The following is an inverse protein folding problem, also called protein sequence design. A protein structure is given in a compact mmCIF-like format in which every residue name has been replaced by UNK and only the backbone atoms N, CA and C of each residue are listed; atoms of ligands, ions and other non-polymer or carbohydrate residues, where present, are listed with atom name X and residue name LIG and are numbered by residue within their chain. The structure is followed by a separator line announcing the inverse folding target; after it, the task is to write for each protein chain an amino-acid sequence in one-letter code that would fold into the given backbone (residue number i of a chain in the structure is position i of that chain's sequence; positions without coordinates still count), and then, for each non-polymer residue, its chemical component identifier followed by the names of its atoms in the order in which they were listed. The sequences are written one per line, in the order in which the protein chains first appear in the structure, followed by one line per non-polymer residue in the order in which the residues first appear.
data_IF_104251789301
#
_entry.id   IF_104251789301
#
_cell.length_a   1.000
_cell.length_b   1.000
_cell.length_c   1.000
_cell.angle_alpha   90.00
_cell.angle_beta   90.00
_cell.angle_gamma   90.00
#
_symmetry.space_group_name_H-M   'P 1'
#
loop_
_entity.id
_entity.type
_entity.pdbx_description
1 polymer ?
#
# COMPACT_ATOMS: atom_id res chain seq x y z
N UNK A 1 8.76 55.98 27.55
CA UNK A 1 8.89 54.49 26.96
C UNK A 1 8.06 53.23 27.44
N UNK A 2 8.94 52.84 28.98
CA UNK A 2 8.27 52.33 29.33
C UNK A 2 6.57 51.92 29.35
N UNK A 3 5.81 52.69 29.63
CA UNK A 3 4.62 52.55 30.05
C UNK A 3 4.04 52.23 28.63
N UNK A 4 4.89 52.94 26.86
CA UNK A 4 3.83 52.61 26.19
C UNK A 4 4.40 50.63 25.76
N UNK A 5 5.35 50.08 26.15
CA UNK A 5 5.97 48.76 26.27
C UNK A 5 4.51 47.87 27.05
N UNK A 6 4.38 48.61 28.22
CA UNK A 6 3.68 47.39 29.05
C UNK A 6 1.75 47.49 29.04
N UNK A 7 1.94 48.80 27.93
CA UNK A 7 0.46 48.71 27.18
C UNK A 7 0.24 47.79 26.15
N UNK A 8 1.45 47.65 25.16
CA UNK A 8 1.82 46.69 24.18
C UNK A 8 1.43 45.38 24.58
N UNK A 9 2.08 45.06 25.55
CA UNK A 9 2.61 43.66 25.97
C UNK A 9 1.16 42.95 26.80
N UNK A 10 0.15 44.03 27.47
CA UNK A 10 -1.27 43.52 27.73
C UNK A 10 -1.69 43.23 27.01
N UNK A 11 -2.08 43.80 25.79
CA UNK A 11 -2.94 43.98 24.37
C UNK A 11 -2.43 42.65 23.24
N UNK A 12 -1.49 42.06 23.72
CA UNK A 12 -0.71 41.01 22.94
C UNK A 12 -1.29 39.68 24.08
N UNK A 13 -1.32 39.92 25.08
CA UNK A 13 -1.67 38.91 25.46
C UNK A 13 -3.12 38.68 25.76
N UNK A 14 -3.93 39.84 25.89
CA UNK A 14 -5.55 39.76 25.44
C UNK A 14 -6.01 39.35 23.79
N UNK A 15 -5.22 39.56 22.61
CA UNK A 15 -5.46 39.25 21.68
C UNK A 15 -4.88 37.84 21.58
N UNK A 16 -3.67 37.47 21.97
CA UNK A 16 -3.00 35.65 21.92
C UNK A 16 -4.17 34.95 23.04
N UNK A 17 -5.10 35.37 23.82
CA UNK A 17 -6.27 34.69 24.71
C UNK A 17 -7.28 34.59 24.23
N UNK A 18 -7.73 35.65 23.06
CA UNK A 18 -9.16 35.61 22.26
C UNK A 18 -8.74 34.87 21.12
N UNK A 19 -7.45 34.66 20.73
CA UNK A 19 -7.21 33.71 19.12
C UNK A 19 -7.59 31.82 19.59
N UNK A 20 -6.71 32.08 21.37
CA UNK A 20 -6.70 30.42 21.58
C UNK A 20 -8.16 30.13 21.91
N UNK A 21 -8.95 30.95 22.48
CA UNK A 21 -9.98 31.04 22.49
C UNK A 21 -11.01 30.42 21.17
N UNK A 22 -11.12 31.45 20.58
CA UNK A 22 -11.59 31.10 19.27
C UNK A 22 -10.77 29.93 18.12
N UNK A 23 -9.74 29.75 18.02
CA UNK A 23 -9.02 28.20 17.67
C UNK A 23 -9.86 27.03 18.93
N UNK A 24 -10.14 27.15 20.19
CA UNK A 24 -10.81 26.30 20.98
C UNK A 24 -11.57 26.04 20.39
N UNK A 25 -13.28 27.13 20.26
CA UNK A 25 -14.02 26.94 20.15
C UNK A 25 -14.54 26.89 18.31
N UNK A 26 -13.29 26.92 17.75
CA UNK A 26 -13.55 26.05 15.90
C UNK A 26 -13.35 24.32 16.54
N UNK A 27 -12.51 24.46 17.60
CA UNK A 27 -12.27 22.73 17.49
C UNK A 27 -13.58 22.09 18.22
N UNK A 28 -14.20 23.03 19.12
CA UNK A 28 -15.11 22.29 19.71
C UNK A 28 -16.16 22.25 18.40
N UNK A 29 -16.46 22.99 17.11
CA UNK A 29 -17.47 23.07 16.02
C UNK A 29 -16.97 22.01 15.17
N UNK A 30 -16.01 21.25 14.96
CA UNK A 30 -15.97 20.10 14.09
C UNK A 30 -16.63 18.59 14.42
N UNK A 31 -17.27 18.79 15.57
CA UNK A 31 -18.05 17.24 16.22
C UNK A 31 -19.49 17.43 15.18
N UNK A 32 -19.46 18.00 14.83
CA UNK A 32 -21.16 18.14 14.00
C UNK A 32 -21.35 17.97 12.40
N UNK A 33 -20.52 17.34 11.51
CA UNK A 33 -20.72 17.46 10.55
C UNK A 33 -20.16 15.88 9.93
N UNK A 34 -21.00 14.89 10.30
CA UNK A 34 -20.89 13.55 9.87
C UNK A 34 -22.52 12.91 9.97
N UNK A 35 -23.20 13.63 9.27
CA UNK A 35 -24.30 13.41 8.89
C UNK A 35 -25.05 13.38 7.03
N UNK A 36 -24.52 12.94 6.08
CA UNK A 36 -24.97 12.96 4.98
C UNK A 36 -25.46 11.58 5.02
N UNK A 37 -26.86 12.05 4.81
CA UNK A 37 -27.65 10.96 4.50
C UNK A 37 -27.64 11.21 3.10
N UNK A 38 -26.60 10.64 2.06
CA UNK A 38 -26.94 10.63 0.69
C UNK A 38 -27.40 9.68 0.35
N UNK A 39 -28.17 8.74 -0.33
CA UNK A 39 -28.06 8.20 -0.99
C UNK A 39 -27.38 7.29 -1.82
N UNK A 40 -26.57 6.23 -2.39
CA UNK A 40 -26.17 5.42 -3.24
C UNK A 40 -25.12 6.27 -4.65
N UNK A 41 -23.86 6.12 -4.53
CA UNK A 41 -22.91 5.77 -5.29
C UNK A 41 -22.01 4.54 -4.71
N UNK A 42 -21.85 3.55 -5.91
CA UNK A 42 -21.07 2.50 -5.57
C UNK A 42 -19.81 3.30 -5.02
N UNK A 43 -19.40 2.41 -4.28
CA UNK A 43 -17.65 2.73 -3.42
C UNK A 43 -16.76 2.71 -4.90
N UNK A 44 -16.04 3.39 -5.36
CA UNK A 44 -14.71 2.90 -6.09
C UNK A 44 -14.04 1.96 -5.09
N UNK A 45 -13.70 1.25 -5.50
CA UNK A 45 -12.97 -0.05 -5.18
C UNK A 45 -11.85 0.66 -4.24
N UNK A 46 -11.59 0.16 -2.65
CA UNK A 46 -11.06 0.63 -1.84
C UNK A 46 -9.23 -0.36 -2.21
N UNK A 47 -9.18 0.94 -2.43
CA UNK A 47 -7.50 0.00 -2.22
C UNK A 47 -7.14 -0.19 -0.94
N UNK A 48 -6.90 -1.73 -0.87
CA UNK A 48 -7.32 -2.74 0.05
C UNK A 48 -4.93 -2.51 0.63
N UNK A 49 -4.92 -1.19 1.26
CA UNK A 49 -3.65 -1.06 2.04
C UNK A 49 -3.91 -2.07 3.33
N UNK A 50 -4.06 -3.16 3.37
CA UNK A 50 -3.56 -3.83 4.86
C UNK A 50 -2.03 -3.93 5.51
N UNK A 51 -2.70 -3.22 7.13
CA UNK A 51 -1.85 -3.19 8.14
C UNK A 51 -1.82 -4.69 8.92
N UNK A 52 -0.50 -5.19 8.84
CA UNK A 52 -0.15 -6.06 10.06
C UNK A 52 -0.37 -5.46 11.46
N UNK A 53 -1.24 -6.77 11.89
CA UNK A 53 -2.10 -6.71 13.28
C UNK A 53 -1.31 -6.59 14.42
N UNK A 54 -0.09 -6.96 13.89
CA UNK A 54 1.52 -7.09 15.27
C UNK A 54 1.47 -5.29 15.68
N UNK A 55 1.98 -4.76 14.23
CA UNK A 55 1.80 -3.44 14.06
C UNK A 55 0.96 -2.56 14.88
N UNK A 56 -0.27 -2.92 14.73
CA UNK A 56 -1.61 -2.00 14.87
C UNK A 56 -1.89 -2.14 16.16
N UNK A 57 -1.45 -4.10 16.88
CA UNK A 57 -1.57 -3.63 18.30
C UNK A 57 -0.09 -3.39 19.04
N UNK A 58 0.79 -3.10 18.83
CA UNK A 58 2.02 -2.42 19.23
C UNK A 58 1.50 -1.26 19.23
N UNK A 59 0.97 -0.28 18.39
CA UNK A 59 0.70 0.96 18.14
C UNK A 59 -0.33 1.51 19.38
N UNK A 60 -1.54 0.19 19.64
CA UNK A 60 -2.64 0.49 20.59
C UNK A 60 -1.89 0.36 21.83
N UNK A 61 -0.81 -0.56 22.27
CA UNK A 61 -0.41 -0.49 23.11
C UNK A 61 0.72 0.49 23.98
N UNK A 62 1.11 1.28 22.53
CA UNK A 62 1.95 2.79 23.07
C UNK A 62 0.71 3.65 23.82
N UNK A 63 -0.33 3.61 22.84
CA UNK A 63 -1.33 4.92 23.00
C UNK A 63 -2.11 4.40 24.50
N UNK A 64 -1.80 3.24 24.71
CA UNK A 64 -2.85 2.92 26.09
C UNK A 64 -1.38 3.48 27.13
N UNK A 65 -0.12 2.97 27.00
CA UNK A 65 0.61 3.55 28.24
C UNK A 65 0.90 5.28 27.83
N UNK A 66 0.51 5.84 26.68
CA UNK A 66 0.68 7.36 27.08
C UNK A 66 -0.27 8.38 27.26
N UNK A 67 -1.61 7.36 27.26
CA UNK A 67 -3.07 8.01 27.83
C UNK A 67 -2.94 7.67 29.94
N UNK A 68 -1.78 6.52 29.91
CA UNK A 68 -1.75 6.30 31.25
C UNK A 68 -0.62 7.99 32.21
N UNK A 69 0.46 7.70 31.15
CA UNK A 69 1.37 8.98 31.44
C UNK A 69 0.91 10.33 31.48
N UNK A 70 -0.71 10.56 30.77
CA UNK A 70 -1.30 11.90 30.61
C UNK A 70 -1.69 11.94 31.98
N UNK A 71 -2.61 10.73 32.47
CA UNK A 71 -3.80 10.73 33.45
C UNK A 71 -2.66 11.07 34.98
N UNK A 72 -1.31 10.44 34.83
CA UNK A 72 -0.42 10.88 35.93
C UNK A 72 0.08 12.58 35.60
N UNK A 73 0.63 13.09 34.77
CA UNK A 73 0.63 14.29 34.41
C UNK A 73 -0.49 14.79 34.93
N UNK A 74 -1.76 14.69 34.67
CA UNK A 74 -2.63 15.56 35.01
C UNK A 74 -3.07 15.26 36.36
N UNK A 75 -2.91 14.62 37.08
CA UNK A 75 -2.87 14.29 38.66
C UNK A 75 -1.84 15.42 39.40
N UNK A 76 -0.75 15.31 38.90
CA UNK A 76 0.26 16.28 39.03
C UNK A 76 0.02 17.38 39.06
N UNK A 77 -0.85 18.21 37.86
CA UNK A 77 -0.95 19.47 37.70
C UNK A 77 -1.99 19.58 38.47
N UNK A 78 -3.01 19.14 38.39
CA UNK A 78 -4.21 19.25 39.58
C UNK A 78 -3.72 19.50 40.67
N UNK A 79 -2.76 18.88 40.96
CA UNK A 79 -2.27 18.56 42.56
C UNK A 79 -1.21 20.57 42.65
N UNK A 80 -0.46 20.68 41.62
CA UNK A 80 0.23 21.87 41.85
C UNK A 80 -0.75 23.02 41.74
N UNK A 81 -1.95 22.98 40.78
CA UNK A 81 -2.81 24.21 40.75
C UNK A 81 -3.42 24.12 42.42
N UNK A 82 -4.23 22.41 42.74
CA UNK A 82 -4.39 22.84 44.38
C UNK A 82 -3.91 23.46 45.51
N UNK A 83 -2.17 23.14 45.19
CA UNK A 83 -1.57 23.50 46.14
C UNK A 83 -1.41 25.50 45.74
N UNK A 84 -1.40 25.63 44.54
CA UNK A 84 -1.31 27.25 44.13
C UNK A 84 -2.95 28.01 44.76
N UNK A 85 -3.64 27.26 44.77
CA UNK A 85 -5.53 27.93 45.69
C UNK A 85 -5.02 28.03 47.00
N UNK A 86 -4.66 26.83 47.26
CA UNK A 86 -4.40 27.36 49.10
C UNK A 86 -3.82 27.97 49.16
N UNK A 87 -2.50 28.60 48.87
CA UNK A 87 -1.38 30.24 48.77
C UNK A 87 -2.52 30.97 48.77
N UNK A 88 -3.24 31.07 47.67
CA UNK A 88 -3.86 32.15 47.02
C UNK A 88 -5.38 32.43 47.86
N UNK A 89 -5.91 31.40 48.63
CA UNK A 89 -6.90 31.54 49.67
C UNK A 89 -6.73 32.01 51.19
N UNK A 90 -5.12 31.43 51.47
CA UNK A 90 -4.73 32.05 52.34
C UNK A 90 -4.13 33.52 52.46
N UNK A 91 -3.84 34.07 50.88
CA UNK A 91 -3.23 35.61 50.76
C UNK A 91 -4.42 36.40 50.08
N UNK A 92 -5.67 35.83 50.88
CA UNK A 92 -7.27 36.72 50.62
C UNK A 92 -7.55 37.31 49.35
N UNK A 93 -6.59 36.66 48.49
CA UNK A 93 -7.19 37.03 46.52
C UNK A 93 -7.80 35.97 46.03
N UNK A 94 -9.11 35.76 45.94
CA UNK A 94 -9.44 34.87 44.86
C UNK A 94 -9.89 36.01 43.50
N UNK A 95 -8.40 35.97 42.68
CA UNK A 95 -9.44 36.07 41.54
C UNK A 95 -9.84 35.51 40.50
N UNK A 96 -10.83 35.86 39.90
CA UNK A 96 -11.99 35.39 39.09
C UNK A 96 -11.82 34.53 37.69
N UNK A 97 -10.73 34.28 37.71
CA UNK A 97 -9.82 33.78 36.30
C UNK A 97 -9.48 32.46 36.79
N UNK A 98 -9.52 32.05 38.10
CA UNK A 98 -9.50 30.55 38.42
C UNK A 98 -10.70 29.26 37.85
N UNK A 99 -11.69 29.95 38.04
CA UNK A 99 -13.54 29.12 37.54
C UNK A 99 -13.59 29.22 36.41
N UNK A 100 -12.66 29.92 35.38
CA UNK A 100 -12.76 29.57 34.00
C UNK A 100 -12.01 28.15 33.85
N UNK A 101 -11.65 27.19 34.09
CA UNK A 101 -10.84 26.37 34.05
C UNK A 101 -11.09 25.14 34.73
N UNK A 102 -12.04 24.86 35.38
CA UNK A 102 -12.97 23.84 35.75
C UNK A 102 -13.93 23.32 34.66
N UNK A 103 -14.60 24.46 33.97
CA UNK A 103 -15.08 23.97 32.76
C UNK A 103 -15.33 23.19 31.21
N UNK A 104 -13.82 22.64 31.52
CA UNK A 104 -12.92 21.93 30.25
C UNK A 104 -13.32 20.13 30.61
N UNK A 105 -13.37 19.97 32.11
CA UNK A 105 -13.53 18.16 32.86
C UNK A 105 -14.53 17.09 32.47
N UNK A 106 -15.37 18.01 31.99
CA UNK A 106 -16.60 17.57 31.33
C UNK A 106 -17.41 17.21 29.72
N UNK A 107 -16.56 16.30 29.15
CA UNK A 107 -17.01 16.12 27.63
C UNK A 107 -17.05 15.00 27.46
N UNK A 108 -18.31 14.18 28.29
CA UNK A 108 -18.55 12.64 28.35
C UNK A 108 -18.08 12.03 27.17
N UNK A 109 -17.33 11.07 26.57
CA UNK A 109 -17.05 10.70 25.24
C UNK A 109 -18.49 10.04 25.02
N UNK A 110 -19.14 10.10 23.79
CA UNK A 110 -20.48 9.32 22.84
C UNK A 110 -19.51 7.58 22.57
N UNK A 111 -19.75 7.16 23.27
CA UNK A 111 -19.07 5.76 22.91
C UNK A 111 -20.39 4.83 21.65
N UNK A 112 -20.64 5.30 20.66
CA UNK A 112 -21.14 4.78 19.78
C UNK A 112 -20.78 3.63 19.40
N UNK A 113 -21.43 2.39 19.55
CA UNK A 113 -21.51 1.11 19.58
C UNK A 113 -21.68 0.55 18.05
N UNK A 114 -20.70 0.36 16.92
CA UNK A 114 -20.74 0.13 15.98
C UNK A 114 -20.97 -1.37 15.90
N UNK A 115 -22.33 -1.71 14.82
CA UNK A 115 -22.23 -3.16 14.84
C UNK A 115 -21.24 -4.07 14.01
N UNK A 116 -21.05 -4.70 14.67
CA UNK A 116 -19.66 -6.06 14.05
C UNK A 116 -20.53 -6.89 13.19
N UNK A 117 -20.21 -6.38 11.39
CA UNK A 117 -20.33 -7.68 10.50
C UNK A 117 -20.06 -8.86 11.21
N UNK A 118 -19.98 -10.13 10.26
CA UNK A 118 -19.84 -11.38 10.76
C UNK A 118 -17.73 -11.25 10.25
N UNK A 119 -17.01 -12.13 11.06
CA UNK A 119 -16.10 -11.61 10.45
C UNK A 119 -16.00 -13.36 10.43
N UNK A 120 -14.98 -13.35 8.99
CA UNK A 120 -14.53 -15.16 8.56
C UNK A 120 -13.65 -15.26 9.53
N UNK A 121 -13.85 -16.17 10.16
CA UNK A 121 -12.64 -17.33 10.98
C UNK A 121 -11.45 -17.19 10.03
N UNK A 122 -10.77 -17.05 9.23
CA UNK A 122 -10.08 -17.47 7.99
C UNK A 122 -8.88 -16.58 7.57
N UNK A 123 -9.89 -14.93 7.51
CA UNK A 123 -9.10 -13.81 6.89
C UNK A 123 -8.09 -13.55 8.00
N UNK A 124 -7.11 -13.17 7.38
CA UNK A 124 -5.69 -12.79 8.08
C UNK A 124 -6.22 -11.45 9.36
N UNK A 125 -5.37 -10.87 9.88
CA UNK A 125 -5.74 -10.22 11.05
C UNK A 125 -5.00 -9.16 10.53
N UNK A 126 -5.87 -8.31 9.62
CA UNK A 126 -5.58 -7.52 8.90
C UNK A 126 -6.18 -6.40 9.77
N UNK A 127 -5.75 -4.48 10.25
CA UNK A 127 -6.35 -3.67 10.25
C UNK A 127 -6.33 -3.09 9.26
N UNK A 128 -7.47 -2.04 8.89
CA UNK A 128 -7.86 -1.22 7.92
C UNK A 128 -7.32 0.24 8.07
N UNK A 129 -7.11 0.85 7.12
CA UNK A 129 -6.91 2.17 6.55
C UNK A 129 -7.16 3.28 7.71
N UNK A 130 -8.41 3.14 7.80
CA UNK A 130 -9.19 3.75 8.78
C UNK A 130 -8.83 4.11 10.29
N UNK A 131 -8.66 2.64 10.65
CA UNK A 131 -8.22 2.60 12.18
C UNK A 131 -7.18 2.86 12.41
N UNK A 132 -6.23 2.43 11.28
CA UNK A 132 -4.38 2.82 11.28
C UNK A 132 -4.42 4.58 11.69
N UNK A 133 -5.43 5.32 11.11
CA UNK A 133 -5.12 7.03 10.91
C UNK A 133 -6.02 7.41 12.01
N UNK A 134 -6.67 6.61 12.48
CA UNK A 134 -7.54 7.17 14.14
C UNK A 134 -6.49 6.80 15.30
N UNK A 135 -5.74 5.38 15.35
CA UNK A 135 -4.86 5.15 16.04
C UNK A 135 -3.66 6.25 15.94
N UNK A 136 -2.81 6.67 14.82
CA UNK A 136 -1.89 7.75 14.09
C UNK A 136 -2.08 8.93 14.84
N UNK A 137 -3.80 9.33 14.88
CA UNK A 137 -4.29 11.04 14.91
C UNK A 137 -4.55 10.93 16.44
N UNK A 138 -4.94 9.81 17.03
CA UNK A 138 -4.88 9.80 18.84
C UNK A 138 -3.49 9.75 19.30
N UNK A 139 -2.52 9.46 18.94
CA UNK A 139 -1.22 8.82 18.95
C UNK A 139 -0.57 10.62 18.92
N UNK A 140 -0.66 11.46 18.10
CA UNK A 140 -0.52 12.61 17.88
C UNK A 140 -0.74 13.41 18.87
N UNK A 141 -1.87 13.16 19.33
CA UNK A 141 -2.43 14.57 20.31
C UNK A 141 -2.10 14.37 21.50
N UNK A 142 -2.13 12.71 21.91
CA UNK A 142 -1.26 12.31 23.07
C UNK A 142 -0.20 13.08 23.27
N UNK A 143 0.50 12.97 22.43
CA UNK A 143 1.92 13.46 22.73
C UNK A 143 1.95 14.92 22.69
N UNK A 144 1.12 15.50 21.78
CA UNK A 144 0.35 17.42 22.01
C UNK A 144 0.06 17.51 23.68
N UNK A 145 -0.50 16.57 24.11
CA UNK A 145 -1.25 17.10 25.30
C UNK A 145 0.08 17.02 26.26
N UNK A 146 1.16 15.51 26.85
CA UNK A 146 1.88 15.52 27.27
C UNK A 146 2.63 16.88 26.89
N UNK A 147 3.45 16.62 26.13
CA UNK A 147 4.41 18.07 25.91
C UNK A 147 3.84 19.30 26.36
N UNK A 148 2.29 19.64 26.26
CA UNK A 148 1.88 20.70 27.22
C UNK A 148 1.63 20.88 28.45
N UNK A 149 1.31 19.36 29.15
CA UNK A 149 1.75 18.85 30.54
C UNK A 149 3.24 19.46 31.00
N UNK A 150 3.94 18.93 30.57
CA UNK A 150 5.08 19.16 30.96
C UNK A 150 5.84 20.30 30.22
N UNK A 151 5.32 20.84 29.67
CA UNK A 151 5.95 22.05 29.38
C UNK A 151 5.49 23.19 30.80
N UNK A 152 3.99 23.04 30.92
CA UNK A 152 3.21 24.09 31.89
C UNK A 152 3.64 24.02 33.30
N UNK A 153 4.07 22.67 33.69
CA UNK A 153 4.90 21.90 34.87
C UNK A 153 6.03 22.76 34.79
N UNK A 154 6.81 22.34 34.13
CA UNK A 154 8.48 23.15 34.02
C UNK A 154 8.10 24.70 33.80
N UNK A 155 6.86 24.98 33.45
CA UNK A 155 7.23 26.46 33.58
C UNK A 155 6.50 27.13 35.28
N UNK A 156 5.34 26.23 35.62
CA UNK A 156 5.19 26.68 36.85
C UNK A 156 6.66 26.03 38.08
N UNK A 157 6.89 25.42 37.68
CA UNK A 157 8.01 24.44 38.93
C UNK A 157 9.29 25.39 39.11
N UNK A 158 9.38 26.46 37.25
CA UNK A 158 10.32 27.53 37.35
C UNK A 158 10.35 29.12 37.91
N UNK A 159 8.73 29.15 38.04
CA UNK A 159 8.83 30.47 38.93
C UNK A 159 8.54 30.29 40.30
N UNK A 160 8.02 29.13 40.64
CA UNK A 160 8.74 28.78 42.16
C UNK A 160 9.70 28.86 42.77
N UNK A 161 10.90 28.24 41.37
CA UNK A 161 12.40 27.94 42.28
C UNK A 161 12.59 29.90 42.04
N UNK A 162 12.22 30.08 41.15
CA UNK A 162 12.68 31.78 41.21
C UNK A 162 12.14 32.29 42.23
N UNK A 163 11.40 32.30 42.82
CA UNK A 163 10.55 32.88 44.19
C UNK A 163 11.51 32.54 45.06
N UNK A 164 11.69 30.96 45.13
CA UNK A 164 12.35 30.61 46.32
C UNK A 164 13.37 30.79 46.29
N UNK A 165 14.32 31.32 45.51
CA UNK A 165 15.95 31.86 45.55
C UNK A 165 15.47 33.17 45.89
N UNK A 166 14.51 33.74 45.39
CA UNK A 166 14.82 35.63 45.75
C UNK A 166 14.65 35.69 47.11
N UNK A 167 13.37 34.62 47.76
CA UNK A 167 13.46 34.74 48.66
C UNK A 167 14.52 34.53 49.85
N UNK A 168 15.75 33.83 49.50
CA UNK A 168 16.73 32.84 50.18
C UNK A 168 17.56 34.33 50.47
N UNK A 169 17.30 35.46 49.54
CA UNK A 169 18.29 36.14 49.39
C UNK A 169 20.37 36.10 48.85
N UNK A 170 19.86 35.24 47.54
CA UNK A 170 20.93 34.42 46.86
C UNK A 170 21.93 35.48 46.49
N UNK A 171 23.24 35.80 46.35
CA UNK A 171 23.64 36.70 45.40
C UNK A 171 23.59 35.77 43.93
N UNK A 172 23.64 36.82 42.83
CA UNK A 172 23.36 36.16 41.55
C UNK A 172 24.61 35.18 41.30
N UNK A 173 24.29 34.15 41.16
CA UNK A 173 25.45 33.26 40.69
C UNK A 173 25.70 33.74 38.71
N UNK A 174 26.96 34.06 38.78
CA UNK A 174 27.33 34.28 37.82
C UNK A 174 26.88 33.18 36.64
N UNK A 175 26.08 33.77 35.60
CA UNK A 175 25.32 32.78 34.29
C UNK A 175 26.42 31.78 33.67
N UNK A 176 26.00 30.52 34.32
CA UNK A 176 26.76 29.58 34.03
C UNK A 176 26.26 29.75 32.43
N UNK A 177 26.91 29.49 31.23
CA UNK A 177 27.47 29.60 30.39
C UNK A 177 26.63 28.76 29.56
N UNK A 178 24.92 29.41 28.72
CA UNK A 178 24.02 28.35 28.27
C UNK A 178 24.69 27.29 27.27
N UNK A 179 25.47 26.50 27.73
CA UNK A 179 25.85 25.53 25.89
C UNK A 179 24.74 25.30 25.68
N UNK A 180 24.18 25.39 23.89
CA UNK A 180 23.27 25.04 23.43
C UNK A 180 23.14 23.20 23.64
N UNK A 181 21.99 22.84 23.56
CA UNK A 181 21.83 21.56 23.58
C UNK A 181 22.20 20.91 22.66
N UNK A 182 22.81 21.33 21.67
CA UNK A 182 22.97 20.69 20.36
C UNK A 182 24.71 20.71 21.01
N UNK A 183 25.29 21.75 21.09
CA UNK A 183 27.13 21.53 21.44
C UNK A 183 26.78 20.10 22.54
N UNK A 184 26.30 19.92 23.81
CA UNK A 184 26.24 18.97 24.49
C UNK A 184 26.14 17.47 23.95
N UNK A 185 26.07 17.48 22.96
CA UNK A 185 25.70 16.23 22.13
C UNK A 185 26.95 16.02 21.59
N UNK A 186 27.94 17.04 20.79
CA UNK A 186 28.87 17.22 20.71
C UNK A 186 30.07 16.87 21.35
N UNK A 187 29.92 17.28 23.05
CA UNK A 187 31.12 17.25 23.31
C UNK A 187 32.01 18.06 22.90
N UNK A 188 31.57 19.43 22.53
CA UNK A 188 32.81 20.18 22.10
C UNK A 188 33.34 21.02 23.43
N UNK A 189 34.95 20.89 22.84
CA UNK A 189 35.78 21.22 23.58
C UNK A 189 36.07 22.56 23.88
N UNK A 190 36.64 23.87 24.53
CA UNK A 190 36.81 24.62 24.81
C UNK A 190 38.38 24.84 24.18
N UNK A 191 38.84 25.76 24.03
CA UNK A 191 40.52 26.31 23.84
C UNK A 191 41.30 25.65 25.52
N UNK A 192 41.02 25.97 26.55
CA UNK A 192 40.84 25.80 28.09
C UNK A 192 41.45 24.15 28.01
N UNK A 193 40.17 23.42 27.09
CA UNK A 193 40.11 22.21 27.21
C UNK A 193 40.83 21.41 26.60
N UNK A 194 41.58 21.68 25.15
CA UNK A 194 42.33 21.40 24.62
C UNK A 194 43.82 21.47 25.25
N UNK A 195 44.02 22.43 25.79
CA UNK A 195 45.50 22.16 26.49
C UNK A 195 45.32 21.41 27.65
N UNK A 196 43.65 20.27 28.41
CA UNK A 196 44.22 20.17 29.26
C UNK A 196 44.22 18.82 28.76
N UNK A 197 43.26 18.31 27.73
CA UNK A 197 43.28 17.38 26.97
C UNK A 197 44.38 16.77 26.37
N UNK A 198 45.32 17.76 25.78
CA UNK A 198 46.63 17.53 25.27
C UNK A 198 47.51 15.86 25.85
N UNK A 199 47.56 15.10 25.28
CA UNK A 199 48.49 13.60 25.63
C UNK A 199 49.94 13.69 25.71
N UNK A 200 50.33 15.02 25.25
CA UNK A 200 51.85 15.48 25.33
C UNK A 200 52.83 14.81 24.32
N UNK A 201 51.80 14.24 23.25
CA UNK A 201 52.91 13.51 22.18
C UNK A 201 52.86 14.30 21.06
N UNK A 202 53.97 14.79 20.18
CA UNK A 202 53.52 15.43 18.65
C UNK A 202 53.91 14.73 17.82
N UNK A 203 53.25 14.42 16.67
CA UNK A 203 53.50 13.78 15.34
C UNK A 203 53.71 14.06 14.22
N UNK A 204 55.13 15.26 13.99
CA UNK A 204 54.90 16.22 12.60
C UNK A 204 53.74 16.72 13.04
N UNK A 205 53.71 17.83 13.73
CA UNK A 205 52.85 18.82 14.34
C UNK A 205 51.39 18.59 14.46
N UNK A 206 50.88 17.30 14.04
CA UNK A 206 49.36 16.47 15.13
C UNK A 206 49.96 16.24 16.23
N UNK A 207 48.84 16.68 17.06
CA UNK A 207 48.63 16.45 18.79
C UNK A 207 47.35 15.80 18.86
N UNK A 208 47.21 14.77 19.83
CA UNK A 208 46.14 13.93 20.26
C UNK A 208 45.44 14.13 21.43
N UNK A 209 44.19 14.56 20.99
CA UNK A 209 43.21 14.79 22.37
C UNK A 209 42.78 13.85 23.63
N UNK A 210 42.96 13.45 24.51
CA UNK A 210 41.89 12.19 24.97
C UNK A 210 40.72 12.90 25.16
N UNK A 211 39.73 12.74 23.90
CA UNK A 211 38.84 13.41 24.57
C UNK A 211 37.64 12.01 24.33
N UNK A 212 36.57 12.68 25.70
CA UNK A 212 35.26 11.58 25.63
C UNK A 212 34.74 11.74 24.69
N UNK A 213 34.38 10.27 23.69
CA UNK A 213 33.09 10.15 22.37
C UNK A 213 31.87 10.93 22.81
N UNK A 214 31.88 11.41 21.74
CA UNK A 214 30.19 12.28 21.37
C UNK A 214 29.31 11.03 21.94
N UNK A 215 28.36 12.16 22.47
CA UNK A 215 27.33 11.23 22.96
C UNK A 215 25.85 10.51 21.64
N UNK A 216 26.19 11.40 20.65
CA UNK A 216 25.32 10.61 19.94
C UNK A 216 26.20 9.32 19.36
N UNK A 217 27.30 9.58 19.14
CA UNK A 217 28.05 8.52 18.44
C UNK A 217 28.05 7.12 19.49
N UNK A 218 27.93 7.42 20.64
CA UNK A 218 27.26 6.25 22.19
C UNK A 218 26.59 5.55 21.81
N UNK A 219 25.72 7.00 21.60
CA UNK A 219 24.14 6.06 21.37
C UNK A 219 23.87 5.73 19.75
N UNK A 220 24.41 6.15 19.02
CA UNK A 220 24.24 5.39 18.28
C UNK A 220 24.95 3.75 17.65
N UNK A 221 26.06 3.54 18.24
CA UNK A 221 26.41 2.70 18.51
C UNK A 221 25.85 1.80 19.35
N UNK A 222 25.05 2.02 20.40
CA UNK A 222 23.97 1.05 21.10
C UNK A 222 23.00 1.09 20.51
N UNK A 223 22.55 1.68 19.71
CA UNK A 223 21.46 1.25 19.02
C UNK A 223 21.11 0.79 17.83
N UNK A 224 22.65 0.48 17.67
CA UNK A 224 22.87 -0.78 16.13
C UNK A 224 23.11 -1.23 16.66
N UNK A 225 23.61 -2.03 17.97
CA UNK A 225 23.56 -3.13 18.77
C UNK A 225 22.33 -3.69 18.75
N UNK A 226 21.56 -2.88 19.43
CA UNK A 226 20.00 -2.98 20.06
C UNK A 226 19.14 -4.03 19.28
N UNK A 227 19.63 -3.02 18.20
CA UNK A 227 18.52 -3.32 16.62
C UNK A 227 19.13 -4.39 16.05
N UNK A 228 20.39 -4.87 16.01
CA UNK A 228 21.37 -6.25 15.56
C UNK A 228 20.41 -7.77 16.39
N UNK A 229 20.35 -7.12 17.99
CA UNK A 229 19.42 -8.35 18.58
C UNK A 229 18.25 -8.50 18.27
N UNK A 230 17.97 -7.13 18.22
CA UNK A 230 16.23 -7.45 17.71
C UNK A 230 16.10 -8.14 16.72
N UNK A 231 17.08 -7.98 15.49
CA UNK A 231 16.63 -8.56 14.22
C UNK A 231 17.17 -9.92 14.05
N UNK A 232 18.13 -10.43 14.89
CA UNK A 232 18.75 -11.59 15.05
C UNK A 232 17.48 -12.69 15.56
N UNK A 233 16.78 -11.85 16.86
CA UNK A 233 15.72 -12.90 17.09
C UNK A 233 14.57 -12.71 16.45
N UNK A 234 14.54 -11.67 15.38
CA UNK A 234 13.17 -11.92 15.16
C UNK A 234 12.78 -12.46 13.80
N UNK A 235 14.06 -12.46 13.20
CA UNK A 235 14.67 -13.76 12.09
C UNK A 235 15.00 -14.81 11.79
N UNK A 236 15.72 -14.71 12.80
CA UNK A 236 16.51 -16.14 12.63
C UNK A 236 16.11 -17.29 14.40
N UNK A 237 15.68 -16.25 15.27
CA UNK A 237 15.28 -17.67 16.43
C UNK A 237 13.60 -17.16 16.97
N UNK A 238 13.10 -16.70 16.68
CA UNK A 238 11.70 -16.19 17.01
C UNK A 238 10.67 -16.74 15.65
N UNK A 239 11.57 -16.61 14.37
CA UNK A 239 10.82 -16.60 13.14
C UNK A 239 9.63 -15.72 12.63
N UNK A 240 9.33 -14.76 13.47
CA UNK A 240 8.67 -14.20 13.61
C UNK A 240 8.00 -13.64 11.95
N UNK A 241 9.12 -13.10 11.18
CA UNK A 241 9.35 -12.79 10.03
C UNK A 241 10.09 -13.86 8.73
N UNK A 242 9.46 -13.40 7.60
CA UNK A 242 9.79 -14.54 6.67
C UNK A 242 11.58 -13.75 6.16
N UNK A 243 12.45 -14.82 6.47
CA UNK A 243 13.73 -14.27 5.53
C UNK A 243 13.57 -13.66 3.86
N UNK A 244 14.45 -13.40 2.94
CA UNK A 244 14.29 -12.84 2.08
C UNK A 244 14.26 -13.81 0.87
N UNK A 245 14.65 -15.25 1.00
CA UNK A 245 14.15 -16.64 0.20
C UNK A 245 12.75 -16.83 0.21
N UNK A 246 12.27 -16.77 1.56
CA UNK A 246 10.60 -17.16 1.66
C UNK A 246 9.69 -15.77 1.29
N UNK A 247 10.68 -14.90 1.45
CA UNK A 247 8.82 -13.54 0.80
C UNK A 247 9.52 -13.56 -0.65
N UNK A 248 10.46 -14.13 -1.41
CA UNK A 248 10.62 -14.08 -2.57
C UNK A 248 9.35 -15.24 -3.58
N UNK A 249 9.74 -16.46 -2.34
CA UNK A 249 8.79 -17.34 -2.86
C UNK A 249 7.15 -17.43 -2.65
N UNK A 250 6.83 -16.99 -1.81
CA UNK A 250 5.64 -15.82 -0.81
C UNK A 250 5.16 -14.96 -2.18
N UNK A 251 6.06 -13.88 -2.49
CA UNK A 251 5.72 -13.20 -3.62
C UNK A 251 5.56 -13.77 -4.84
N UNK A 252 5.70 -14.53 -5.06
CA UNK A 252 5.60 -15.51 -6.95
C UNK A 252 4.52 -16.23 -6.68
N UNK A 253 4.29 -16.87 -5.52
CA UNK A 253 3.08 -17.36 -5.29
C UNK A 253 1.33 -16.54 -5.46
N UNK A 254 2.15 -15.87 -5.05
CA UNK A 254 0.68 -14.53 -5.06
C UNK A 254 1.03 -13.97 -6.52
N UNK A 255 2.12 -13.77 -7.04
CA UNK A 255 1.90 -12.99 -8.70
C UNK A 255 1.50 -14.26 -9.63
N UNK A 256 1.75 -15.60 -9.11
CA UNK A 256 1.82 -16.75 -9.84
C UNK A 256 -0.24 -16.53 -9.97
N UNK A 257 -0.65 -16.89 -8.79
CA UNK A 257 -2.52 -16.42 -8.51
C UNK A 257 -3.38 -15.13 -9.22
N UNK A 258 -2.26 -13.92 -8.92
CA UNK A 258 -2.73 -12.73 -9.70
C UNK A 258 -2.90 -12.84 -11.23
N UNK A 259 -1.90 -13.79 -11.94
CA UNK A 259 -1.71 -13.84 -13.16
C UNK A 259 -2.47 -14.74 -13.90
N UNK A 260 -2.67 -16.19 -13.49
CA UNK A 260 -3.95 -17.15 -13.31
C UNK A 260 -5.60 -16.28 -13.40
N UNK A 261 -5.79 -15.66 -12.13
CA UNK A 261 -6.82 -14.76 -12.01
C UNK A 261 -6.84 -13.86 -13.54
N UNK A 262 -6.41 -13.28 -13.66
CA UNK A 262 -6.31 -11.96 -15.11
C UNK A 262 -6.55 -12.96 -16.13
N UNK A 263 -5.67 -14.19 -16.60
CA UNK A 263 -5.65 -15.06 -17.96
C UNK A 263 -7.19 -15.63 -17.47
N UNK A 264 -7.53 -15.77 -16.39
CA UNK A 264 -9.43 -16.61 -16.56
C UNK A 264 -9.82 -15.21 -16.84
N UNK A 265 -9.82 -14.26 -16.58
CA UNK A 265 -10.68 -13.09 -17.04
C UNK A 265 -10.56 -12.63 -18.41
N UNK A 266 -9.51 -13.25 -18.77
CA UNK A 266 -9.14 -12.41 -20.45
C UNK A 266 -9.85 -13.36 -21.28
N UNK A 267 -10.69 -12.55 -21.68
CA UNK A 267 -11.02 -12.97 -23.03
C UNK A 267 -9.89 -13.97 -24.26
N UNK A 268 -9.00 -13.48 -23.96
CA UNK A 268 -8.01 -14.08 -25.12
C UNK A 268 -7.77 -15.39 -24.29
N UNK A 269 -8.26 -16.11 -23.78
CA UNK A 269 -7.50 -17.66 -23.21
C UNK A 269 -8.25 -18.98 -23.56
N UNK A 270 -7.75 -18.59 -25.01
CA UNK A 270 -8.73 -19.82 -26.26
C UNK A 270 -7.04 -20.41 -26.06
N UNK A 271 -6.92 -21.66 -26.09
CA UNK A 271 -5.75 -22.76 -26.42
C UNK A 271 -6.28 -23.35 -27.21
N UNK A 272 -5.31 -24.29 -28.06
CA UNK A 272 -5.30 -25.86 -28.84
C UNK A 272 -6.60 -26.71 -27.85
N UNK A 273 -6.16 -26.15 -26.35
CA UNK A 273 -7.65 -27.40 -26.33
C UNK A 273 -8.58 -26.97 -25.36
N UNK A 274 -8.98 -25.25 -25.15
CA UNK A 274 -10.10 -24.85 -25.00
C UNK A 274 -11.07 -24.27 -26.07
N UNK A 275 -10.14 -24.36 -27.33
CA UNK A 275 -10.89 -23.56 -28.91
C UNK A 275 -12.49 -24.49 -29.15
N UNK A 276 -13.17 -23.37 -29.42
CA UNK A 276 -14.08 -24.04 -30.10
C UNK A 276 -14.71 -23.36 -31.22
N UNK A 277 -16.00 -23.83 -31.60
CA UNK A 277 -16.55 -23.21 -33.12
C UNK A 277 -17.11 -21.84 -32.55
N UNK A 278 -16.43 -20.81 -32.97
CA UNK A 278 -17.08 -19.08 -32.91
C UNK A 278 -18.40 -19.18 -33.54
N UNK A 279 -19.26 -17.91 -32.90
CA UNK A 279 -20.41 -17.55 -33.81
C UNK A 279 -20.37 -16.98 -34.91
N UNK A 280 -21.43 -16.69 -35.68
CA UNK A 280 -21.59 -16.50 -37.12
C UNK A 280 -20.52 -14.68 -36.79
N UNK A 281 -20.19 -14.01 -36.09
CA UNK A 281 -19.81 -12.92 -35.68
C UNK A 281 -18.17 -12.86 -36.14
N UNK A 282 -17.87 -13.76 -35.20
CA UNK A 282 -16.17 -14.53 -35.11
C UNK A 282 -16.05 -15.31 -36.38
N UNK A 283 -16.97 -16.06 -37.06
CA UNK A 283 -16.51 -16.37 -38.01
C UNK A 283 -16.31 -15.42 -39.22
N UNK A 284 -17.01 -14.15 -39.15
CA UNK A 284 -17.53 -13.31 -39.89
C UNK A 284 -15.57 -12.52 -39.73
N UNK A 285 -15.27 -11.92 -38.54
CA UNK A 285 -14.17 -11.51 -38.21
C UNK A 285 -12.71 -12.68 -38.66
N UNK A 286 -12.91 -13.74 -38.69
CA UNK A 286 -12.09 -14.80 -39.17
C UNK A 286 -12.34 -14.56 -40.67
N UNK A 287 -12.80 -14.76 -41.71
CA UNK A 287 -13.29 -14.40 -42.89
C UNK A 287 -12.20 -13.22 -43.12
N UNK A 288 -12.34 -11.78 -42.23
CA UNK A 288 -11.93 -11.06 -42.92
C UNK A 288 -10.27 -10.10 -42.24
N UNK A 289 -10.13 -11.52 -41.81
CA UNK A 289 -8.20 -11.94 -40.98
C UNK A 289 -7.41 -12.99 -42.07
N UNK A 290 -8.79 -13.73 -42.60
CA UNK A 290 -8.03 -14.62 -43.49
C UNK A 290 -7.92 -14.30 -45.11
N UNK A 291 -8.78 -13.40 -45.65
CA UNK A 291 -8.34 -12.46 -46.84
C UNK A 291 -7.77 -11.36 -46.76
N UNK A 292 -7.08 -11.27 -45.35
CA UNK A 292 -5.67 -10.18 -45.12
C UNK A 292 -4.70 -10.00 -46.55
N UNK A 293 -3.63 -9.08 -47.08
CA UNK A 293 -2.82 -9.39 -47.71
C UNK A 293 -1.59 -9.90 -47.01
N UNK A 294 -0.52 -11.19 -47.69
CA UNK A 294 -0.10 -11.61 -47.18
C UNK A 294 0.20 -13.01 -45.85
N UNK A 295 -2.04 -13.16 -45.65
CA UNK A 295 -2.16 -13.98 -44.82
C UNK A 295 -2.75 -15.18 -45.47
N UNK A 296 -3.51 -15.90 -45.32
CA UNK A 296 -4.20 -17.17 -45.71
C UNK A 296 -3.88 -17.41 -46.66
N UNK A 297 -5.18 -16.20 -47.19
CA UNK A 297 -5.96 -16.16 -48.84
C UNK A 297 -4.70 -16.23 -49.50
N UNK A 298 -3.58 -15.82 -49.54
CA UNK A 298 -2.79 -15.38 -50.87
C UNK A 298 -2.05 -17.27 -50.99
N UNK A 299 -2.08 -18.08 -50.13
CA UNK A 299 -1.99 -19.64 -50.66
C UNK A 299 -3.36 -20.70 -50.77
N UNK A 300 -3.97 -20.24 -50.14
CA UNK A 300 -5.14 -21.32 -50.00
C UNK A 300 -6.33 -20.63 -50.83
N UNK A 301 -6.22 -19.41 -51.74
CA UNK A 301 -7.14 -18.59 -52.37
C UNK A 301 -8.20 -17.72 -51.16
N UNK A 302 -8.71 -17.00 -51.72
CA UNK A 302 -9.94 -16.68 -51.17
C UNK A 302 -11.17 -16.92 -50.72
N UNK A 303 -11.17 -18.39 -51.45
CA UNK A 303 -12.52 -19.14 -50.98
C UNK A 303 -12.07 -20.60 -50.01
N UNK A 304 -10.77 -20.79 -50.04
CA UNK A 304 -10.16 -21.77 -49.77
C UNK A 304 -10.13 -22.67 -50.44
N UNK A 305 -10.40 -22.76 -51.94
CA UNK A 305 -9.99 -23.67 -52.85
C UNK A 305 -8.57 -23.67 -53.28
N UNK A 306 -7.60 -23.13 -52.90
CA UNK A 306 -6.56 -23.31 -53.53
C UNK A 306 -6.13 -23.22 -54.98
N UNK A 307 -7.22 -22.41 -55.64
CA UNK A 307 -6.64 -21.79 -56.59
C UNK A 307 -6.50 -20.69 -56.98
N UNK A 308 -5.31 -20.39 -57.18
CA UNK A 308 -4.65 -18.74 -56.97
C UNK A 308 -4.21 -18.19 -58.78
N UNK A 309 -4.84 -17.32 -59.02
CA UNK A 309 -4.59 -16.82 -60.35
C UNK A 309 -4.74 -17.50 -61.70
N UNK A 310 -5.76 -19.14 -61.40
CA UNK A 310 -6.06 -20.13 -62.36
C UNK A 310 -4.92 -20.85 -62.42
N UNK A 311 -4.10 -20.97 -61.37
CA UNK A 311 -2.79 -22.06 -61.29
C UNK A 311 -3.36 -22.51 -59.61
N UNK A 312 -3.08 -24.04 -59.19
CA UNK A 312 -2.62 -24.65 -57.98
C UNK A 312 -1.71 -23.55 -57.43
N UNK A 313 -2.65 -22.95 -56.32
CA UNK A 313 -1.93 -22.22 -55.19
C UNK A 313 -0.95 -23.50 -54.27
N UNK A 314 -0.20 -22.67 -53.36
CA UNK A 314 0.91 -23.27 -52.50
C UNK A 314 -0.09 -24.45 -51.85
N UNK A 315 -0.81 -23.72 -51.00
CA UNK A 315 -1.46 -24.16 -50.01
C UNK A 315 -2.43 -25.50 -50.30
N UNK A 316 -3.03 -26.22 -49.74
CA UNK A 316 -3.71 -27.56 -49.88
C UNK A 316 -4.69 -26.93 -49.65
N UNK A 317 -6.08 -27.68 -50.50
CA UNK A 317 -7.75 -27.20 -50.80
C UNK A 317 -8.14 -27.38 -49.07
N UNK A 318 -8.80 -26.57 -48.84
CA UNK A 318 -9.41 -26.18 -47.27
C UNK A 318 -10.93 -26.31 -47.41
N UNK A 319 -11.39 -26.20 -48.28
CA UNK A 319 -13.22 -26.97 -48.28
C UNK A 319 -13.69 -28.15 -49.01
N UNK A 320 -12.54 -29.24 -48.91
CA UNK A 320 -12.90 -30.30 -48.84
C UNK A 320 -12.84 -31.50 -47.76
N UNK A 321 -13.22 -32.52 -47.27
CA UNK A 321 -12.80 -33.69 -46.61
C UNK A 321 -11.30 -33.85 -46.52
N UNK A 322 -10.40 -33.97 -47.14
CA UNK A 322 -8.98 -34.22 -46.89
C UNK A 322 -8.34 -33.58 -46.25
N UNK A 323 -7.27 -34.30 -45.23
CA UNK A 323 -6.72 -33.22 -44.36
C UNK A 323 -5.08 -34.01 -44.25
N UNK A 324 -4.17 -32.69 -44.46
CA UNK A 324 -2.92 -33.54 -44.16
C UNK A 324 -3.00 -33.71 -42.57
N UNK A 325 -3.67 -32.76 -42.12
CA UNK A 325 -2.86 -32.97 -40.35
C UNK A 325 -4.51 -32.30 -39.99
N UNK A 326 -5.35 -33.45 -39.95
CA UNK A 326 -6.28 -33.67 -39.21
C UNK A 326 -7.46 -32.11 -39.31
N UNK A 327 -8.60 -32.35 -39.54
CA UNK A 327 -9.90 -31.29 -39.84
C UNK A 327 -10.44 -30.79 -38.54
N UNK A 328 -10.21 -30.88 -37.46
CA UNK A 328 -10.96 -30.81 -36.23
C UNK A 328 -10.64 -29.46 -35.73
N UNK A 329 -11.11 -28.86 -35.62
CA UNK A 329 -11.01 -27.54 -34.96
C UNK A 329 -9.83 -26.90 -33.72
N UNK A 330 -9.72 -28.40 -33.54
CA UNK A 330 -8.65 -28.33 -32.15
C UNK A 330 -7.19 -28.53 -33.31
N UNK A 331 -7.05 -29.03 -33.75
CA UNK A 331 -6.42 -28.99 -34.90
C UNK A 331 -6.24 -28.17 -36.34
N UNK A 332 -6.77 -27.62 -36.44
CA UNK A 332 -6.84 -26.27 -37.09
C UNK A 332 -6.25 -25.46 -36.63
N UNK A 333 -6.84 -25.08 -35.55
CA UNK A 333 -6.12 -23.85 -34.91
C UNK A 333 -4.75 -24.08 -34.23
N UNK A 334 -4.41 -25.39 -34.04
CA UNK A 334 -2.95 -26.23 -33.67
C UNK A 334 -2.14 -25.43 -35.35
N UNK A 335 -2.26 -25.95 -35.99
CA UNK A 335 -1.93 -25.57 -37.38
C UNK A 335 -1.82 -23.73 -38.13
N UNK A 336 -2.46 -23.16 -37.60
CA UNK A 336 -2.27 -22.01 -37.71
C UNK A 336 -1.94 -21.03 -36.79
N UNK A 337 -1.43 -21.18 -35.20
CA UNK A 337 -0.70 -21.21 -34.34
C UNK A 337 1.02 -21.27 -34.04
N UNK A 338 0.73 -22.70 -34.83
CA UNK A 338 2.57 -23.53 -34.64
C UNK A 338 3.02 -22.76 -36.01
N UNK A 339 1.84 -23.23 -37.32
CA UNK A 339 2.20 -23.64 -38.48
C UNK A 339 3.03 -24.86 -39.02
N UNK A 340 3.28 -25.35 -40.19
CA UNK A 340 4.20 -25.72 -40.37
C UNK A 340 5.00 -25.72 -41.78
N UNK A 341 6.39 -25.02 -41.10
CA UNK A 341 7.38 -24.42 -41.64
C UNK A 341 8.16 -25.21 -42.60
N UNK A 342 8.46 -26.30 -42.37
CA UNK A 342 9.08 -27.92 -43.55
C UNK A 342 8.14 -27.59 -44.73
N UNK A 343 6.74 -27.40 -44.42
CA UNK A 343 5.98 -27.44 -45.71
C UNK A 343 5.71 -25.87 -46.02
N UNK A 344 6.13 -24.76 -45.94
CA UNK A 344 6.06 -23.40 -46.04
C UNK A 344 4.95 -22.92 -45.55
N UNK A 345 4.27 -23.28 -44.39
CA UNK A 345 2.94 -22.65 -43.74
C UNK A 345 4.01 -22.11 -42.34
N UNK A 346 3.95 -20.71 -42.15
CA UNK A 346 4.59 -20.03 -41.04
C UNK A 346 3.82 -20.20 -39.96
N UNK A 347 4.17 -19.91 -38.52
CA UNK A 347 3.81 -19.61 -37.17
C UNK A 347 2.89 -18.47 -36.83
N UNK A 348 1.42 -18.58 -36.80
CA UNK A 348 0.66 -17.22 -36.50
C UNK A 348 0.87 -16.14 -35.38
N UNK A 349 1.36 -17.58 -34.16
CA UNK A 349 1.44 -17.32 -33.03
C UNK A 349 1.62 -15.95 -32.58
N UNK A 350 2.72 -15.08 -33.04
CA UNK A 350 3.24 -13.81 -32.77
C UNK A 350 2.04 -12.37 -33.57
N UNK A 351 1.49 -12.77 -34.56
CA UNK A 351 0.72 -12.03 -35.45
C UNK A 351 -0.69 -11.81 -35.02
N UNK A 352 -1.18 -12.75 -34.42
CA UNK A 352 -2.40 -12.83 -34.18
C UNK A 352 -2.75 -13.50 -32.52
N UNK A 353 -4.04 -12.75 -31.98
CA UNK A 353 -3.92 -13.08 -30.85
C UNK A 353 -4.68 -14.13 -30.52
N UNK A 354 -5.35 -15.10 -29.74
CA UNK A 354 -5.78 -16.45 -29.66
C UNK A 354 -7.16 -16.42 -29.76
N UNK A 355 -7.82 -15.52 -29.65
CA UNK A 355 -9.19 -15.54 -30.04
C UNK A 355 -9.36 -14.92 -31.56
N UNK A 356 -8.57 -14.34 -32.15
CA UNK A 356 -7.98 -14.07 -33.64
C UNK A 356 -8.10 -15.27 -34.50
N UNK A 357 -6.78 -16.22 -33.65
CA UNK A 357 -6.84 -17.71 -34.29
C UNK A 357 -7.69 -18.78 -34.27
N UNK A 358 -8.72 -18.17 -32.73
CA UNK A 358 -9.88 -19.12 -33.01
C UNK A 358 -11.05 -19.01 -34.15
N UNK A 359 -10.89 -17.49 -34.59
CA UNK A 359 -12.05 -16.75 -35.59
C UNK A 359 -11.41 -17.73 -36.83
N UNK A 360 -10.31 -17.76 -36.99
CA UNK A 360 -9.75 -17.79 -38.12
C UNK A 360 -9.78 -19.29 -38.69
N UNK A 361 -9.63 -20.18 -37.33
CA UNK A 361 -9.57 -21.68 -37.18
C UNK A 361 -10.97 -21.82 -37.32
N UNK A 362 -12.16 -21.41 -36.90
CA UNK A 362 -14.06 -21.39 -37.10
C UNK A 362 -13.78 -21.04 -38.63
N UNK A 363 -13.59 -20.20 -39.41
CA UNK A 363 -13.55 -19.81 -40.61
C UNK A 363 -13.54 -20.60 -41.69
N UNK A 364 -12.03 -21.16 -41.38
CA UNK A 364 -11.68 -22.49 -42.10
C UNK A 364 -12.31 -23.39 -42.22
N UNK A 365 -12.59 -23.83 -40.82
CA UNK A 365 -13.89 -25.06 -40.51
C UNK A 365 -15.27 -24.59 -41.61
N UNK A 366 -15.43 -23.22 -41.63
CA UNK A 366 -16.97 -23.41 -42.29
C UNK A 366 -16.87 -23.31 -43.43
N UNK A 367 -15.29 -23.24 -44.52
CA UNK A 367 -15.39 -23.44 -45.58
C UNK A 367 -15.45 -24.83 -46.09
N UNK A 368 -15.37 -26.01 -45.05
CA UNK A 368 -15.71 -27.18 -45.85
C UNK A 368 -17.18 -27.81 -46.01
N UNK A 369 -16.85 -28.59 -47.06
CA UNK A 369 -18.43 -29.06 -48.21
C UNK A 369 -18.52 -27.42 -49.02
N UNK A 370 -18.15 -26.09 -48.83
CA UNK A 370 -18.40 -25.44 -49.96
C UNK A 370 -17.91 -25.40 -51.48
N UNK A 371 -16.66 -26.35 -51.83
CA UNK A 371 -16.15 -26.78 -52.74
C UNK A 371 -16.32 -26.41 -54.02
N UNK A 372 -15.70 -24.36 -53.92
CA UNK A 372 -15.44 -24.09 -55.13
C UNK A 372 -15.24 -24.63 -56.57
N UNK A 373 -15.71 -24.38 -58.10
CA UNK A 373 -14.95 -24.48 -58.98
C UNK A 373 -14.67 -23.53 -59.81
N UNK A 374 -13.12 -23.55 -59.92
CA UNK A 374 -12.19 -24.93 -59.50
C UNK A 374 -11.73 -24.48 -58.33
N UNK A 375 -10.97 -25.86 -57.42
CA UNK A 375 -10.33 -26.18 -56.56
C UNK A 375 -9.27 -26.87 -57.20
N UNK A 376 -8.62 -26.94 -56.38
CA UNK A 376 -7.22 -27.99 -56.12
C UNK A 376 -7.24 -28.94 -55.74
N UNK A 377 -6.30 -30.31 -55.73
CA UNK A 377 -7.15 -31.81 -56.00
C UNK A 377 -7.08 -31.68 -54.62
N UNK A 378 -7.55 -33.09 -53.84
CA UNK A 378 -7.59 -33.30 -52.77
C UNK A 378 -6.60 -33.79 -52.35
N UNK A 379 -6.00 -33.30 -51.08
CA UNK A 379 -4.44 -34.08 -50.15
C UNK A 379 -4.57 -34.31 -48.84
N UNK A 380 -3.82 -35.40 -49.04
CA UNK A 380 -4.08 -36.15 -47.16
C UNK A 380 -4.87 -36.85 -46.89
N UNK A 381 -5.53 -37.31 -45.91
CA UNK A 381 -6.47 -38.49 -45.50
C UNK A 381 -7.94 -37.93 -45.20
N UNK A 382 -8.87 -39.09 -45.58
CA UNK A 382 -10.54 -38.55 -45.48
C UNK A 382 -10.76 -38.28 -43.91
N UNK A 383 -11.01 -37.06 -43.54
CA UNK A 383 -11.05 -36.94 -42.15
C UNK A 383 -12.61 -37.11 -41.95
N UNK A 384 -13.40 -37.76 -41.15
CA UNK A 384 -14.33 -38.06 -40.66
C UNK A 384 -14.37 -37.24 -38.98
N UNK A 385 -15.28 -36.37 -38.94
CA UNK A 385 -15.23 -35.96 -37.09
C UNK A 385 -15.62 -37.19 -36.39
N UNK A 386 -15.26 -37.60 -35.24
CA UNK A 386 -15.72 -38.39 -34.28
C UNK A 386 -17.51 -38.45 -33.63
N UNK A 387 -17.87 -37.53 -34.51
CA UNK A 387 -19.56 -37.30 -33.81
C UNK A 387 -20.23 -37.41 -35.07
N UNK A 388 -19.90 -37.62 -36.11
CA UNK A 388 -20.66 -38.06 -37.59
C UNK A 388 -20.89 -39.51 -37.93
N UNK A 389 -20.61 -40.40 -36.89
CA UNK A 389 -20.17 -41.36 -37.27
C UNK A 389 -22.39 -41.98 -37.89
N UNK A 390 -23.04 -41.92 -38.83
CA UNK A 390 -24.18 -41.85 -39.43
C UNK A 390 -25.15 -42.89 -38.50
N UNK A 391 -26.21 -42.60 -38.50
CA UNK A 391 -27.56 -43.50 -37.86
C UNK A 391 -27.24 -44.80 -38.60
N UNK A 392 -27.28 -45.85 -37.89
CA UNK A 392 -27.41 -46.98 -37.47
C UNK A 392 -28.92 -47.57 -38.81
N UNK A 393 -28.50 -47.88 -40.20
CA UNK A 393 -29.36 -48.80 -41.40
C UNK A 393 -29.90 -50.12 -40.39
N UNK A 394 -31.38 -49.94 -39.99
CA UNK A 394 -31.75 -50.52 -39.58
C UNK A 394 -32.56 -52.24 -40.76
N UNK A 395 -31.96 -52.65 -40.24
CA UNK A 395 -32.29 -54.04 -41.37
C UNK A 395 -33.33 -54.31 -40.98
N UNK A 396 -34.90 -54.12 -42.03
CA UNK A 396 -35.88 -55.07 -41.72
C UNK A 396 -35.84 -56.56 -42.01
N UNK A 397 -35.77 -57.03 -40.64
CA UNK A 397 -36.58 -58.66 -40.18
C UNK A 397 -38.12 -59.20 -41.10
N UNK A 398 -37.74 -59.12 -42.12
CA UNK A 398 -39.40 -59.80 -42.83
C UNK A 398 -39.56 -61.16 -41.71
N UNK A 399 -40.90 -61.31 -41.64
CA UNK A 399 -41.30 -62.34 -40.54
C UNK A 399 -42.41 -62.87 -41.63
#
# INVERSE_FOLDING_TARGET
MILKLKTYHQTLKGKAIRLMATVVFMISTISLFAQTTDAAAAPAAAKDVFYDSTFAYTLLGVTVLLAAVIYVLGNVFILAIRNKIAEEKKNGTINKALSLLIIFSVSSIALTAQTTAPVDPNASTVVSENVMYMIGTVLALEILIIFYFAFSISTFLKKEAAVAEEAKGAVPVAPVEKIPWFDRLYNRNTQEDIVKLDLGHDYDGIKELDNNIPIWWLYGAALSVVFAVVYLYSYHVAESRPLQQQELQIEQEIAAVKQAAYLEKSANNVDEKTVVMQDAAGIAAGKALFIKPGACATCHAENGGAIVNGAPGIGPNLTDDYWIHKGDIKSIFYSIKYGWPEKGMKSWKEDYSPIQMAQLASYVKSLVGTNPTPAKEKQGVLFVEESAAKPAVDTVKAK
#
